data_IF_700722485454
#
_entry.id   IF_700722485454
#
_cell.length_a   1.000
_cell.length_b   1.000
_cell.length_c   1.000
_cell.angle_alpha   90.00
_cell.angle_beta   90.00
_cell.angle_gamma   90.00
#
_symmetry.space_group_name_H-M   'P 1'
#
loop_
_entity.id
_entity.type
_entity.pdbx_description
1 polymer ?
#
# COMPACT_ATOMS: atom_id res chain seq x y z
N UNK A 1 -22.85 3.40 -6.02
CA UNK A 1 -21.86 4.33 -5.57
C UNK A 1 -20.60 3.86 -5.25
N UNK A 2 -19.43 3.74 -5.49
CA UNK A 2 -18.51 2.92 -5.07
C UNK A 2 -17.89 3.72 -3.73
N UNK A 3 -17.67 3.02 -3.02
CA UNK A 3 -17.19 3.78 -1.54
C UNK A 3 -15.82 4.11 -1.75
N UNK A 4 -15.59 5.59 -1.00
CA UNK A 4 -13.76 6.04 -1.13
C UNK A 4 -12.99 4.12 -0.65
N UNK A 5 -11.85 4.61 -1.26
CA UNK A 5 -10.76 3.41 -0.51
C UNK A 5 -10.43 3.89 1.20
N UNK A 6 -10.05 3.11 1.21
CA UNK A 6 -9.11 3.58 2.93
C UNK A 6 -8.48 4.32 2.55
N UNK A 7 -7.89 5.46 3.52
CA UNK A 7 -6.85 6.55 3.17
C UNK A 7 -6.70 7.46 1.78
N UNK A 8 -8.33 7.00 1.26
CA UNK A 8 -7.73 7.29 -0.44
C UNK A 8 -7.55 9.02 -0.56
N UNK A 9 -7.67 9.63 0.35
CA UNK A 9 -7.26 11.50 0.16
C UNK A 9 -5.64 11.58 0.65
N UNK A 10 -5.04 10.81 1.30
CA UNK A 10 -3.31 10.93 2.12
C UNK A 10 -3.13 9.81 0.83
N UNK A 11 -3.23 8.87 -0.22
CA UNK A 11 -2.59 8.37 -1.17
C UNK A 11 -2.75 9.48 -2.48
N UNK A 12 -3.93 10.04 -2.74
CA UNK A 12 -3.83 11.12 -3.91
C UNK A 12 -2.81 12.07 -3.69
N UNK A 13 -2.44 12.66 -2.33
CA UNK A 13 -1.52 13.35 -1.53
C UNK A 13 -0.26 13.09 -2.03
N UNK A 14 0.05 11.37 -1.52
CA UNK A 14 1.47 10.97 -2.03
C UNK A 14 1.37 10.52 -3.10
N UNK A 15 0.53 10.35 -3.96
CA UNK A 15 0.87 10.12 -5.82
C UNK A 15 1.36 11.58 -5.63
N UNK A 16 0.73 12.72 -5.90
CA UNK A 16 0.88 14.50 -6.08
C UNK A 16 2.57 14.35 -5.69
N UNK A 17 2.84 14.39 -4.52
CA UNK A 17 4.25 14.72 -3.91
C UNK A 17 5.54 13.42 -5.13
N UNK A 18 4.49 12.71 -5.60
CA UNK A 18 5.97 11.66 -6.23
C UNK A 18 6.23 12.49 -7.51
N UNK A 19 5.55 13.96 -7.71
CA UNK A 19 5.81 15.04 -9.11
C UNK A 19 5.78 13.88 -10.39
N UNK A 20 5.86 13.01 -10.71
CA UNK A 20 6.11 11.98 -11.63
C UNK A 20 4.06 11.66 -12.58
N UNK A 21 3.05 12.27 -11.62
CA UNK A 21 1.73 12.07 -12.21
C UNK A 21 1.19 13.56 -12.44
N UNK A 22 0.58 13.12 -13.62
CA UNK A 22 -0.31 14.40 -13.98
C UNK A 22 -2.01 14.03 -13.30
N UNK A 23 -2.33 14.99 -13.08
CA UNK A 23 -3.87 15.17 -12.32
C UNK A 23 -4.98 14.25 -12.67
N UNK A 24 -5.20 14.48 -13.79
CA UNK A 24 -5.72 13.10 -14.56
C UNK A 24 -5.29 11.19 -14.24
N UNK A 25 -4.02 11.35 -14.54
CA UNK A 25 -3.66 9.85 -13.91
C UNK A 25 -3.42 9.62 -12.81
N UNK A 26 -3.44 10.70 -11.90
CA UNK A 26 -3.79 10.70 -10.16
C UNK A 26 -5.36 10.30 -10.27
N UNK A 27 -6.20 10.53 -10.85
CA UNK A 27 -7.30 10.23 -10.81
C UNK A 27 -7.48 8.89 -11.13
N UNK A 28 -7.34 8.25 -11.87
CA UNK A 28 -7.32 6.88 -12.88
C UNK A 28 -7.12 5.81 -11.91
N UNK A 29 -5.65 6.07 -11.24
CA UNK A 29 -5.13 5.23 -10.05
C UNK A 29 -6.39 5.02 -8.82
N UNK A 30 -6.80 6.28 -9.25
CA UNK A 30 -7.83 6.11 -7.46
C UNK A 30 -9.48 5.54 -8.04
N UNK A 31 -9.49 5.78 -9.15
CA UNK A 31 -10.76 5.00 -9.88
C UNK A 31 -9.87 3.51 -9.57
N UNK A 32 -9.18 3.20 -10.37
CA UNK A 32 -8.75 1.18 -10.37
C UNK A 32 -8.89 1.09 -8.85
N UNK A 33 -8.10 1.89 -7.51
CA UNK A 33 -7.86 1.32 -6.64
C UNK A 33 -9.78 1.42 -5.63
N UNK A 34 -9.98 2.00 -5.95
CA UNK A 34 -11.42 1.78 -5.91
C UNK A 34 -12.40 0.26 -6.30
N UNK A 35 -11.94 0.20 -7.21
CA UNK A 35 -12.24 -0.93 -8.20
C UNK A 35 -12.11 -2.18 -7.65
N UNK A 36 -10.43 -1.50 -7.47
CA UNK A 36 -9.60 -3.36 -6.79
C UNK A 36 -9.87 -3.37 -5.45
N UNK A 37 -10.76 -2.80 -4.46
CA UNK A 37 -11.15 -2.62 -3.20
C UNK A 37 -12.52 -3.04 -3.37
N UNK A 38 -12.99 -2.85 -4.33
CA UNK A 38 -14.74 -3.61 -4.56
C UNK A 38 -14.52 -5.01 -5.06
N UNK A 39 -13.48 -5.35 -6.07
CA UNK A 39 -13.62 -6.47 -6.47
C UNK A 39 -12.51 -7.58 -5.42
N UNK A 40 -11.77 -7.28 -4.98
CA UNK A 40 -10.73 -8.30 -3.81
C UNK A 40 -10.53 -7.81 -2.45
N UNK A 41 -11.09 -6.56 -1.98
CA UNK A 41 -11.04 -6.00 -0.40
C UNK A 41 -9.49 -5.70 -0.39
N UNK A 42 -9.76 -5.25 0.92
CA UNK A 42 -8.64 -4.73 1.41
C UNK A 42 -7.37 -5.92 1.28
N UNK A 43 -7.39 -6.70 2.20
CA UNK A 43 -6.85 -8.29 2.19
C UNK A 43 -6.06 -8.68 0.79
N UNK A 44 -6.64 -8.59 -0.23
CA UNK A 44 -7.02 -8.91 -1.83
C UNK A 44 -6.01 -7.91 -2.29
N UNK A 45 -5.89 -6.80 -1.96
CA UNK A 45 -5.26 -5.49 -2.49
C UNK A 45 -3.72 -5.97 -1.82
N UNK A 46 -3.72 -6.45 -0.80
CA UNK A 46 -2.58 -6.72 -0.32
C UNK A 46 -1.71 -8.05 -0.24
N UNK A 47 -2.63 -8.90 -0.72
CA UNK A 47 -1.76 -10.29 -1.40
C UNK A 47 -1.90 -10.70 -2.29
N UNK A 48 -3.18 -10.63 -3.41
CA UNK A 48 -3.65 -10.93 -4.46
C UNK A 48 -2.47 -11.07 -5.43
N UNK A 49 -2.15 -11.92 -6.33
CA UNK A 49 -1.56 -10.87 -7.59
C UNK A 49 -2.58 -11.03 -8.53
N UNK A 50 -2.36 -9.79 -8.95
CA UNK A 50 -3.02 -9.09 -9.92
C UNK A 50 -2.62 -9.13 -11.30
N UNK A 51 -3.40 -9.72 -12.31
CA UNK A 51 -3.01 -10.19 -13.91
C UNK A 51 -2.89 -8.89 -14.53
N UNK A 52 -4.07 -7.74 -14.54
CA UNK A 52 -3.92 -6.48 -15.39
C UNK A 52 -3.05 -5.69 -14.77
N UNK A 53 -1.91 -4.82 -15.87
CA UNK A 53 -0.46 -4.37 -15.88
C UNK A 53 -0.96 -2.67 -15.08
N UNK A 54 -2.12 -2.43 -15.23
CA UNK A 54 -2.53 -1.19 -14.34
C UNK A 54 -2.97 -1.34 -13.56
N UNK A 55 -3.61 -2.53 -13.17
CA UNK A 55 -4.23 -2.68 -11.65
C UNK A 55 -3.12 -3.33 -10.83
N UNK A 56 -2.15 -4.06 -11.48
CA UNK A 56 -0.86 -4.31 -10.70
C UNK A 56 0.14 -2.85 -10.29
N UNK A 57 0.09 -1.76 -11.10
CA UNK A 57 0.70 -1.06 -10.71
C UNK A 57 0.07 -0.21 -9.80
N UNK A 58 -1.40 -0.21 -9.70
CA UNK A 58 -2.48 0.84 -8.96
C UNK A 58 -2.15 -0.16 -7.39
N UNK A 59 -2.08 -1.50 -7.56
CA UNK A 59 -1.84 -1.90 -6.23
C UNK A 59 -0.32 -1.52 -5.58
N UNK A 60 0.70 -1.66 -6.64
CA UNK A 60 2.14 -1.29 -5.67
C UNK A 60 1.85 0.07 -5.56
N UNK A 61 1.78 0.85 -5.76
CA UNK A 61 2.06 1.94 -5.33
C UNK A 61 0.87 2.65 -3.97
N UNK A 62 -0.04 1.47 -4.09
CA UNK A 62 -0.85 1.62 -2.82
C UNK A 62 -0.13 0.81 -1.51
N UNK A 63 0.72 0.31 -2.02
CA UNK A 63 1.64 -0.73 -1.03
C UNK A 63 2.47 0.07 -0.67
N UNK A 64 2.80 0.67 -1.46
CA UNK A 64 4.12 1.52 -1.46
C UNK A 64 3.92 2.93 -0.07
N UNK A 65 2.30 3.27 -0.57
CA UNK A 65 2.09 4.37 0.42
C UNK A 65 1.96 3.75 1.72
N UNK A 66 1.05 2.93 1.35
CA UNK A 66 0.79 1.84 3.42
C UNK A 66 1.89 1.93 3.82
N UNK A 67 2.90 1.46 3.44
CA UNK A 67 4.56 1.17 4.01
C UNK A 67 5.01 2.60 4.79
N UNK A 68 5.02 3.73 3.55
CA UNK A 68 5.31 4.88 3.89
C UNK A 68 4.62 5.27 5.24
N UNK A 69 3.53 5.66 5.09
CA UNK A 69 2.28 6.04 5.85
C UNK A 69 2.56 5.51 7.09
N UNK A 70 2.98 4.04 7.32
CA UNK A 70 3.10 3.12 8.73
C UNK A 70 4.14 2.84 9.25
N UNK A 71 4.92 3.69 8.40
CA UNK A 71 6.70 3.66 8.35
C UNK A 71 7.03 3.42 10.56
N UNK A 72 6.07 4.76 10.72
CA UNK A 72 6.48 4.91 12.46
C UNK A 72 5.98 3.57 13.09
N UNK A 73 4.82 2.78 12.65
CA UNK A 73 4.60 1.73 13.48
C UNK A 73 4.97 0.22 13.37
N UNK A 74 5.44 0.37 11.43
CA UNK A 74 5.98 -0.97 11.17
C UNK A 74 7.67 -1.24 11.66
N UNK A 75 8.64 -0.07 11.34
CA UNK A 75 9.96 0.06 11.59
C UNK A 75 10.45 -0.51 12.96
N UNK A 76 9.51 -0.10 13.84
CA UNK A 76 9.62 -0.37 15.58
C UNK A 76 9.38 -2.20 15.56
N UNK A 77 7.98 -2.41 14.93
CA UNK A 77 7.93 -3.70 15.59
C UNK A 77 9.15 -4.94 14.51
N UNK A 78 9.45 -4.40 13.21
CA UNK A 78 10.82 -5.20 12.66
C UNK A 78 11.76 -5.52 13.46
N UNK A 79 12.13 -3.82 14.24
CA UNK A 79 13.22 -3.80 14.62
C UNK A 79 13.24 -4.83 16.39
N UNK A 80 12.18 -5.18 17.04
CA UNK A 80 11.89 -5.70 18.15
C UNK A 80 12.00 -7.33 17.77
N UNK A 81 11.31 -7.54 16.67
CA UNK A 81 11.23 -9.03 15.67
C UNK A 81 12.80 -9.40 15.55
N UNK A 82 13.53 -8.62 15.17
CA UNK A 82 14.79 -8.69 14.45
C UNK A 82 15.74 -9.23 16.21
N UNK A 83 15.23 -8.38 17.13
CA UNK A 83 16.39 -8.39 18.37
C UNK A 83 15.60 -9.67 19.35
N UNK A 84 14.03 -10.27 18.97
CA UNK A 84 14.17 -11.52 19.80
C UNK A 84 14.80 -12.68 19.08
N UNK A 85 14.51 -12.64 17.75
CA UNK A 85 15.50 -13.27 16.81
C UNK A 85 16.69 -13.76 17.11
N UNK A 86 17.55 -12.59 17.18
CA UNK A 86 18.94 -12.48 17.96
C UNK A 86 18.94 -13.32 19.39
N UNK A 87 18.37 -12.81 19.98
CA UNK A 87 18.16 -13.52 21.79
C UNK A 87 17.95 -15.31 21.72
N UNK A 88 17.26 -15.30 20.46
CA UNK A 88 17.31 -17.02 20.53
C UNK A 88 18.03 -17.68 19.70
N UNK A 89 18.64 -16.61 18.82
CA UNK A 89 20.08 -17.75 18.28
C UNK A 89 21.27 -18.05 19.36
N UNK A 90 21.42 -17.10 20.46
CA UNK A 90 22.45 -17.07 21.12
C UNK A 90 21.93 -18.12 22.24
N UNK A 91 20.47 -18.48 22.41
CA UNK A 91 20.55 -19.66 23.62
C UNK A 91 20.32 -21.11 22.45
N UNK A 92 20.33 -21.33 21.54
CA UNK A 92 21.13 -22.48 20.93
C UNK A 92 22.46 -22.77 20.96
#
# INVERSE_FOLDING_TARGET
>A
MSKKAPLEDEFREWLLRRKLLSQSTVQNYLVRLRRLIADYGLQGILFAVILDKRSRLTQRYYKEFLCEHFSHIILPLLQDEEREREIRKEKE
#
